data_IF_611345597480
#
_entry.id   IF_611345597480
#
_cell.length_a   1.000
_cell.length_b   1.000
_cell.length_c   1.000
_cell.angle_alpha   90.00
_cell.angle_beta   90.00
_cell.angle_gamma   90.00
#
_symmetry.space_group_name_H-M   'P 1'
#
loop_
_entity.id
_entity.type
_entity.pdbx_description
1 polymer ?
#
# COMPACT_ATOMS: atom_id res chain seq x y z
N UNK A 1 25.86 -18.58 30.40
CA UNK A 1 25.13 -19.66 29.72
C UNK A 1 24.10 -19.96 29.99
N UNK A 2 23.26 -19.78 31.62
CA UNK A 2 22.43 -19.73 32.28
C UNK A 2 21.13 -19.32 31.60
N UNK A 3 21.55 -17.79 31.21
CA UNK A 3 20.18 -16.49 30.72
C UNK A 3 20.05 -17.17 28.96
N UNK A 4 20.90 -18.10 28.40
CA UNK A 4 19.60 -18.22 27.10
C UNK A 4 19.04 -19.41 27.31
N UNK A 5 19.26 -20.02 27.96
CA UNK A 5 18.56 -21.67 28.16
C UNK A 5 17.18 -20.98 28.84
N UNK A 6 16.88 -20.27 29.64
CA UNK A 6 15.91 -19.55 30.28
C UNK A 6 15.30 -18.43 29.04
N UNK A 7 15.81 -18.09 28.36
CA UNK A 7 15.03 -17.53 26.71
C UNK A 7 14.17 -18.78 25.95
N UNK A 8 14.85 -19.68 26.00
CA UNK A 8 14.44 -21.01 25.01
C UNK A 8 12.79 -20.78 25.84
N UNK A 9 12.49 -20.76 26.74
CA UNK A 9 10.94 -21.23 27.17
C UNK A 9 9.88 -20.11 27.29
N UNK A 10 10.23 -18.38 26.20
CA UNK A 10 9.73 -17.25 26.04
C UNK A 10 9.68 -17.44 24.48
N UNK A 11 10.56 -18.56 23.71
CA UNK A 11 9.95 -18.49 22.41
C UNK A 11 8.71 -18.27 21.63
N UNK A 12 8.15 -19.24 22.35
CA UNK A 12 6.16 -19.15 22.03
C UNK A 12 5.95 -17.57 21.67
N UNK A 13 5.99 -16.85 22.81
CA UNK A 13 5.77 -15.37 23.25
C UNK A 13 6.02 -14.55 22.29
N UNK A 14 8.06 -14.92 21.84
CA UNK A 14 8.74 -13.95 20.90
C UNK A 14 8.22 -14.37 19.73
N UNK A 15 7.68 -15.56 19.15
CA UNK A 15 6.92 -16.08 17.75
C UNK A 15 5.59 -15.53 17.65
N UNK A 16 4.86 -14.99 19.00
CA UNK A 16 3.48 -14.40 19.02
C UNK A 16 3.39 -12.97 18.76
N UNK A 17 4.51 -12.38 19.08
CA UNK A 17 4.72 -11.55 18.75
C UNK A 17 5.70 -10.55 17.62
N UNK A 18 6.34 -11.31 16.88
CA UNK A 18 6.84 -11.59 15.69
C UNK A 18 5.49 -11.80 14.84
N UNK A 19 5.05 -12.79 14.65
CA UNK A 19 3.90 -12.74 13.84
C UNK A 19 2.89 -11.63 13.81
N UNK A 20 2.43 -10.96 14.77
CA UNK A 20 1.95 -9.57 15.03
C UNK A 20 2.60 -8.43 14.18
N UNK A 21 3.17 -8.48 14.83
CA UNK A 21 4.18 -7.11 14.28
C UNK A 21 5.49 -7.34 13.24
N UNK A 22 6.14 -8.18 13.20
CA UNK A 22 7.26 -7.81 12.54
C UNK A 22 6.65 -9.35 10.86
N UNK A 23 6.55 -10.41 11.23
CA UNK A 23 6.41 -11.10 9.74
C UNK A 23 5.95 -10.37 8.58
N UNK A 24 5.62 -9.66 7.87
CA UNK A 24 5.62 -9.09 6.85
C UNK A 24 6.94 -8.49 6.56
N UNK A 25 7.77 -8.08 7.18
CA UNK A 25 9.36 -7.19 7.05
C UNK A 25 10.42 -7.01 8.14
N UNK A 26 10.29 -8.59 8.25
CA UNK A 26 11.60 -8.41 8.89
C UNK A 26 11.83 -10.13 9.07
N UNK A 27 12.85 -11.18 8.95
CA UNK A 27 13.21 -12.25 9.14
C UNK A 27 12.95 -12.75 10.67
N UNK A 28 12.81 -14.08 10.59
CA UNK A 28 12.39 -14.79 12.05
C UNK A 28 13.62 -14.67 12.51
N UNK A 29 15.07 -15.47 12.21
CA UNK A 29 16.20 -15.55 12.80
C UNK A 29 16.79 -14.25 13.24
N UNK A 30 16.85 -12.74 12.42
CA UNK A 30 16.60 -11.33 12.96
C UNK A 30 16.00 -11.31 14.35
N UNK A 31 14.86 -11.31 14.25
CA UNK A 31 13.39 -11.26 14.70
C UNK A 31 14.09 -11.49 16.29
N UNK A 32 14.62 -13.09 16.43
CA UNK A 32 15.18 -13.80 17.98
C UNK A 32 16.15 -13.21 17.92
N UNK A 33 17.09 -12.75 17.77
CA UNK A 33 18.45 -12.19 17.83
C UNK A 33 18.09 -10.99 18.05
N UNK A 34 16.99 -9.89 17.96
CA UNK A 34 16.63 -8.85 18.75
C UNK A 34 15.56 -8.99 20.06
N UNK A 35 14.79 -10.28 19.97
CA UNK A 35 14.36 -10.80 21.37
C UNK A 35 15.08 -11.02 22.16
N UNK A 36 16.56 -11.55 21.82
CA UNK A 36 17.68 -12.07 22.66
C UNK A 36 18.15 -10.55 23.47
N UNK A 37 18.51 -9.72 22.57
CA UNK A 37 19.05 -8.22 22.73
C UNK A 37 18.45 -7.69 24.06
N UNK A 38 17.29 -7.33 23.93
CA UNK A 38 15.51 -7.15 24.89
C UNK A 38 15.87 -7.61 25.69
N UNK A 39 16.11 -9.21 26.07
CA UNK A 39 16.17 -10.14 27.17
C UNK A 39 17.14 -10.26 27.90
N UNK A 40 18.76 -9.79 26.98
CA UNK A 40 20.02 -9.36 27.90
C UNK A 40 19.64 -8.14 28.83
N UNK A 41 18.91 -7.52 28.24
CA UNK A 41 18.98 -6.13 28.78
C UNK A 41 17.95 -6.07 29.75
N UNK A 42 16.97 -6.32 30.14
CA UNK A 42 15.91 -6.89 31.00
C UNK A 42 16.43 -7.47 31.71
N UNK A 43 17.09 -8.21 31.60
CA UNK A 43 18.41 -9.14 32.94
C UNK A 43 18.87 -8.38 33.51
N UNK A 44 19.60 -7.27 33.11
CA UNK A 44 20.49 -6.09 33.89
C UNK A 44 19.83 -5.32 34.79
N UNK A 45 18.48 -5.44 34.05
CA UNK A 45 17.51 -4.20 34.47
C UNK A 45 16.65 -5.04 36.18
N UNK A 46 16.19 -5.72 35.75
CA UNK A 46 14.74 -6.16 36.55
C UNK A 46 15.14 -6.31 37.66
N UNK A 47 13.53 -5.46 38.54
CA UNK A 47 13.68 -5.80 39.80
C UNK A 47 11.68 -6.54 40.33
N UNK A 48 12.38 -7.18 40.97
CA UNK A 48 11.69 -8.38 41.84
C UNK A 48 10.36 -8.13 41.51
N UNK A 49 9.72 -6.92 41.51
CA UNK A 49 8.12 -6.07 41.85
C UNK A 49 7.21 -7.06 40.63
N UNK A 50 7.61 -7.38 39.72
CA UNK A 50 6.96 -7.69 38.68
C UNK A 50 7.32 -8.58 37.89
N UNK A 51 6.43 -9.62 37.46
CA UNK A 51 7.22 -10.81 36.77
C UNK A 51 7.71 -11.04 35.07
N UNK A 52 9.14 -11.37 35.91
CA UNK A 52 9.71 -11.39 34.47
C UNK A 52 9.30 -11.56 33.08
N UNK A 53 8.60 -12.23 32.93
CA UNK A 53 7.76 -12.64 31.59
C UNK A 53 6.58 -11.56 31.13
N UNK A 54 5.91 -10.99 31.92
CA UNK A 54 4.68 -9.57 32.05
C UNK A 54 5.74 -8.93 31.61
N UNK A 55 7.15 -8.56 32.18
CA UNK A 55 7.97 -7.15 31.59
C UNK A 55 8.52 -7.21 29.99
N UNK A 56 8.91 -8.63 29.68
CA UNK A 56 9.82 -9.06 28.63
C UNK A 56 8.71 -9.05 27.75
N UNK A 57 7.22 -9.11 27.71
CA UNK A 57 6.29 -9.20 27.17
C UNK A 57 6.01 -7.72 26.46
N UNK A 58 6.12 -7.05 27.57
CA UNK A 58 6.15 -5.31 27.11
C UNK A 58 6.92 -5.08 26.57
N UNK A 59 7.95 -5.35 27.09
CA UNK A 59 9.28 -4.61 26.41
C UNK A 59 9.44 -4.77 24.77
N UNK A 60 9.56 -6.18 24.82
CA UNK A 60 9.66 -7.00 23.49
C UNK A 60 8.72 -6.64 22.69
N UNK A 61 6.89 -6.26 22.87
CA UNK A 61 6.21 -5.70 22.13
C UNK A 61 6.66 -4.44 21.69
N UNK A 62 6.84 -3.18 22.39
CA UNK A 62 7.16 -2.01 22.68
C UNK A 62 8.60 -1.54 21.26
N UNK A 63 9.35 -2.46 21.76
CA UNK A 63 10.55 -2.84 20.42
C UNK A 63 10.16 -3.29 19.75
N UNK A 64 9.16 -4.07 19.07
CA UNK A 64 9.06 -5.20 17.74
C UNK A 64 8.11 -3.83 17.11
N UNK A 65 6.96 -2.99 17.93
CA UNK A 65 6.59 -1.52 16.79
C UNK A 65 7.47 -0.85 16.47
N UNK A 66 8.74 -0.45 17.45
CA UNK A 66 9.77 0.73 16.97
C UNK A 66 10.48 0.05 15.81
N UNK A 67 10.48 -1.64 15.39
CA UNK A 67 11.71 -2.27 14.36
C UNK A 67 10.32 -1.64 13.37
N UNK A 68 8.90 -1.81 13.27
CA UNK A 68 7.94 -1.92 12.19
C UNK A 68 7.91 -0.42 11.96
N UNK A 69 7.99 0.79 12.99
CA UNK A 69 8.10 1.95 12.29
C UNK A 69 9.20 2.30 11.90
N UNK A 70 10.43 2.30 12.43
CA UNK A 70 11.69 2.37 11.63
C UNK A 70 12.15 1.65 10.15
N UNK A 71 10.99 0.32 9.68
CA UNK A 71 11.12 0.15 8.47
C UNK A 71 10.27 0.83 7.75
N UNK A 72 9.23 1.11 8.08
CA UNK A 72 8.06 1.86 7.59
C UNK A 72 8.30 3.42 7.58
N UNK A 73 8.95 3.84 8.08
CA UNK A 73 9.28 5.56 7.62
C UNK A 73 9.80 5.98 6.48
N UNK A 74 9.47 6.64 5.78
CA UNK A 74 9.03 7.16 4.89
C UNK A 74 10.20 7.49 3.80
N UNK A 75 11.81 7.60 4.16
CA UNK A 75 12.91 7.41 3.52
C UNK A 75 13.10 5.77 2.81
N UNK A 76 12.60 4.86 3.72
CA UNK A 76 13.23 3.47 3.59
C UNK A 76 11.44 2.82 2.59
N UNK A 77 10.41 3.48 2.81
CA UNK A 77 9.31 2.91 1.89
C UNK A 77 9.43 2.90 0.50
N UNK A 78 10.60 3.48 0.00
CA UNK A 78 11.46 3.48 -1.85
C UNK A 78 11.96 1.39 -1.93
N UNK A 79 12.67 1.19 -0.74
CA UNK A 79 12.47 -0.38 -0.59
C UNK A 79 11.54 -1.29 -0.55
N UNK A 80 10.47 -0.85 -0.24
CA UNK A 80 9.47 -1.70 -0.10
C UNK A 80 8.64 -1.99 -1.49
N UNK A 81 9.29 -1.20 -2.57
CA UNK A 81 8.69 -1.69 -3.97
C UNK A 81 10.03 -1.57 -4.73
N UNK A 82 11.33 -1.98 -4.14
CA UNK A 82 12.00 -2.55 -4.56
C UNK A 82 11.69 -4.25 -5.53
N UNK A 83 11.30 -4.29 -6.18
CA UNK A 83 11.73 -5.52 -6.87
C UNK A 83 13.38 -6.43 -6.82
N UNK A 84 13.43 -7.52 -6.69
CA UNK A 84 14.77 -8.21 -6.50
C UNK A 84 15.04 -7.45 -8.07
N UNK A 85 16.42 -7.69 -8.62
CA UNK A 85 16.90 -7.17 -9.75
C UNK A 85 16.61 -8.51 -10.50
N UNK A 86 17.05 -9.99 -9.61
CA UNK A 86 16.86 -10.98 -10.44
C UNK A 86 15.26 -11.39 -11.14
N UNK A 87 14.65 -11.30 -10.53
CA UNK A 87 12.69 -11.46 -10.60
C UNK A 87 12.44 -10.80 -12.14
N UNK A 88 13.31 -10.00 -13.14
CA UNK A 88 13.35 -9.18 -14.04
C UNK A 88 14.12 -9.86 -15.11
N UNK A 89 14.64 -11.04 -14.82
CA UNK A 89 15.53 -11.59 -16.31
C UNK A 89 15.58 -12.65 -16.99
N UNK A 90 13.98 -13.34 -16.09
CA UNK A 90 13.18 -14.58 -17.16
C UNK A 90 12.41 -13.67 -18.44
N UNK A 91 12.33 -12.57 -18.76
CA UNK A 91 12.09 -12.28 -20.19
C UNK A 91 13.25 -12.08 -20.90
N UNK A 92 12.97 -12.69 -21.79
CA UNK A 92 14.12 -13.04 -23.10
C UNK A 92 13.80 -11.25 -23.43
N UNK A 93 15.15 -10.76 -24.35
CA UNK A 93 15.16 -9.73 -24.84
C UNK A 93 15.22 -8.32 -24.02
N UNK A 94 16.31 -7.93 -23.92
CA UNK A 94 16.70 -6.53 -24.08
C UNK A 94 16.43 -5.66 -22.93
N UNK A 95 17.37 -5.45 -22.29
CA UNK A 95 18.37 -4.31 -21.75
C UNK A 95 17.12 -3.00 -21.96
N UNK A 96 16.00 -2.65 -21.25
CA UNK A 96 15.11 -1.24 -21.28
C UNK A 96 14.86 -0.87 -19.37
N UNK A 97 16.28 -0.23 -18.91
CA UNK A 97 16.06 0.46 -17.52
C UNK A 97 15.28 1.53 -17.92
N UNK A 98 13.64 1.69 -17.64
CA UNK A 98 12.76 2.23 -17.35
C UNK A 98 12.80 2.95 -16.36
N UNK A 99 13.39 4.05 -15.93
CA UNK A 99 13.82 4.88 -14.80
C UNK A 99 12.19 5.88 -14.46
N UNK A 100 11.21 5.15 -14.23
CA UNK A 100 10.49 6.42 -13.81
C UNK A 100 10.16 6.99 -12.57
N UNK A 101 11.03 7.98 -12.62
CA UNK A 101 10.44 9.45 -12.26
C UNK A 101 8.90 9.22 -11.87
N UNK A 102 8.28 8.96 -11.13
CA UNK A 102 6.97 10.19 -10.98
C UNK A 102 6.62 9.92 -9.41
N UNK A 103 6.41 10.80 -8.28
CA UNK A 103 5.61 10.09 -7.22
C UNK A 103 4.28 10.37 -7.85
N UNK A 104 3.31 9.50 -7.76
CA UNK A 104 2.22 9.04 -7.14
C UNK A 104 1.36 8.08 -5.98
N UNK A 105 1.03 8.21 -5.41
CA UNK A 105 0.52 7.13 -4.53
C UNK A 105 -0.80 6.39 -5.04
N UNK A 106 -0.15 5.20 -5.34
CA UNK A 106 -1.06 4.60 -6.36
C UNK A 106 -2.01 3.67 -5.28
N UNK A 107 -3.15 4.35 -4.98
CA UNK A 107 -4.48 3.54 -4.11
C UNK A 107 -4.14 2.30 -4.72
N UNK A 108 -3.62 1.29 -4.81
CA UNK A 108 -4.18 -0.43 -5.16
C UNK A 108 -4.39 -0.48 -6.19
N UNK A 109 -3.18 -1.66 -7.29
CA UNK A 109 -2.85 -1.86 -7.92
C UNK A 109 -4.31 -1.93 -9.66
N UNK A 110 -4.06 -0.66 -9.84
CA UNK A 110 -4.78 -1.13 -11.59
C UNK A 110 -3.83 -1.96 -12.02
N UNK A 111 -4.33 -2.93 -12.24
CA UNK A 111 -3.95 -4.36 -12.95
C UNK A 111 -3.21 -3.48 -14.78
N UNK A 112 -1.84 -4.27 -15.22
CA UNK A 112 -1.45 -2.90 -16.18
C UNK A 112 -2.69 -3.97 -17.58
N UNK A 113 -3.42 -4.63 -17.23
CA UNK A 113 -4.27 -5.17 -18.43
C UNK A 113 -5.48 -4.68 -18.34
N UNK A 114 -5.69 -4.11 -17.21
CA UNK A 114 -6.90 -3.23 -16.98
C UNK A 114 -6.83 -2.04 -17.77
N UNK A 115 -5.24 -1.33 -17.59
CA UNK A 115 -5.50 -0.14 -18.16
C UNK A 115 -5.50 -0.22 -19.93
N UNK A 116 -4.58 -1.63 -20.24
CA UNK A 116 -4.56 -1.92 -21.52
C UNK A 116 -5.85 -1.52 -22.37
N UNK A 117 -7.02 -2.85 -21.37
CA UNK A 117 -7.72 -2.99 -22.17
C UNK A 117 -8.94 -1.75 -22.23
N UNK A 118 -8.95 -0.88 -21.04
CA UNK A 118 -9.71 0.48 -20.93
C UNK A 118 -9.15 1.37 -22.07
N UNK A 119 -8.06 1.17 -22.66
CA UNK A 119 -7.17 2.42 -23.60
C UNK A 119 -7.96 1.77 -24.95
N UNK A 120 -7.63 0.31 -25.05
CA UNK A 120 -8.06 -0.10 -26.61
C UNK A 120 -9.79 0.20 -26.63
N UNK A 121 -10.56 -0.16 -25.54
CA UNK A 121 -11.99 -0.38 -25.82
C UNK A 121 -12.41 1.77 -25.42
N UNK A 122 -11.83 2.32 -25.04
CA UNK A 122 -12.45 3.65 -24.42
C UNK A 122 -12.27 4.65 -26.13
N UNK A 123 -11.79 4.25 -27.38
CA UNK A 123 -12.42 5.31 -28.57
C UNK A 123 -13.72 4.15 -28.87
N UNK A 124 -14.66 3.48 -28.51
CA UNK A 124 -16.12 2.92 -28.74
C UNK A 124 -16.96 3.35 -27.63
N UNK A 125 -16.68 3.78 -26.38
CA UNK A 125 -17.75 4.62 -25.99
C UNK A 125 -17.85 6.02 -25.73
N UNK A 126 -16.91 6.57 -26.70
CA UNK A 126 -17.39 8.37 -27.26
C UNK A 126 -18.81 8.11 -28.30
N UNK A 127 -18.70 6.80 -29.33
CA UNK A 127 -20.14 7.27 -30.11
C UNK A 127 -21.39 7.20 -29.53
N UNK A 128 -21.31 6.32 -28.58
CA UNK A 128 -22.59 5.75 -27.05
C UNK A 128 -22.86 7.23 -26.40
N UNK A 129 -21.99 8.58 -26.39
CA UNK A 129 -22.44 9.62 -25.63
C UNK A 129 -23.32 10.94 -26.97
N UNK A 130 -24.32 11.20 -26.05
CA UNK A 130 -24.99 12.60 -27.10
C UNK A 130 -23.45 13.42 -27.07
N UNK A 131 -23.83 14.34 -27.94
CA UNK A 131 -22.66 15.61 -28.21
C UNK A 131 -22.72 16.08 -27.06
N UNK A 132 -23.82 17.17 -26.32
CA UNK A 132 -23.93 17.41 -24.82
C UNK A 132 -23.62 16.69 -24.10
N UNK A 133 -23.76 15.38 -23.86
CA UNK A 133 -23.19 14.44 -22.59
C UNK A 133 -21.25 14.62 -23.18
N UNK A 134 -20.83 14.48 -24.06
CA UNK A 134 -19.58 14.69 -24.41
C UNK A 134 -18.86 15.91 -24.19
N UNK A 135 -20.02 17.42 -24.43
CA UNK A 135 -19.02 18.29 -23.95
C UNK A 135 -19.23 18.54 -22.56
N UNK A 136 -20.01 17.94 -22.07
CA UNK A 136 -20.17 18.51 -20.25
C UNK A 136 -18.74 17.52 -20.07
N UNK A 137 -19.06 16.24 -20.29
CA UNK A 137 -17.67 14.88 -20.13
C UNK A 137 -16.34 15.83 -19.87
N UNK A 138 -16.15 16.43 -21.45
CA UNK A 138 -14.79 16.58 -21.50
C UNK A 138 -14.26 18.61 -20.48
N UNK A 139 -15.48 19.17 -20.16
CA UNK A 139 -15.56 20.07 -20.04
C UNK A 139 -14.99 20.06 -18.35
N UNK A 140 -15.96 18.74 -17.74
CA UNK A 140 -15.40 18.49 -16.38
C UNK A 140 -13.99 17.49 -16.48
N UNK A 141 -13.57 17.10 -17.69
CA UNK A 141 -12.42 16.46 -17.19
C UNK A 141 -11.23 17.55 -17.55
N UNK A 142 -11.52 18.75 -18.33
CA UNK A 142 -10.15 19.56 -18.44
C UNK A 142 -10.09 20.74 -17.50
N UNK A 143 -11.12 20.54 -16.92
CA UNK A 143 -11.05 21.76 -15.51
C UNK A 143 -11.29 21.72 -13.97
N UNK A 144 -10.62 22.51 -13.04
CA UNK A 144 -10.67 22.03 -11.80
C UNK A 144 -11.77 22.92 -11.18
N UNK A 145 -12.41 23.58 -12.44
CA UNK A 145 -13.91 24.11 -11.87
C UNK A 145 -14.63 24.11 -12.81
N UNK A 146 -15.33 22.49 -13.01
CA UNK A 146 -15.94 22.72 -13.92
C UNK A 146 -17.50 23.74 -14.01
N UNK A 147 -18.09 24.18 -14.75
CA UNK A 147 -19.80 24.88 -14.66
C UNK A 147 -19.50 25.82 -13.75
N UNK A 148 -18.47 26.78 -13.40
CA UNK A 148 -18.01 27.94 -12.83
C UNK A 148 -18.97 28.74 -13.31
N UNK A 149 -18.69 28.97 -15.06
CA UNK A 149 -19.17 30.31 -15.26
C UNK A 149 -20.92 30.50 -15.66
N UNK A 150 -21.39 29.49 -15.32
CA UNK A 150 -23.11 28.83 -15.55
C UNK A 150 -24.34 28.91 -14.57
N UNK A 151 -25.33 29.95 -15.02
CA UNK A 151 -26.42 29.98 -13.68
C UNK A 151 -27.06 28.54 -13.00
N UNK A 152 -27.14 28.32 -11.99
CA UNK A 152 -27.81 27.66 -11.34
C UNK A 152 -28.68 26.63 -11.89
N UNK A 153 -29.77 26.89 -12.88
CA UNK A 153 -30.43 26.60 -13.53
C UNK A 153 -29.80 25.63 -14.78
N UNK A 154 -28.31 26.27 -15.61
CA UNK A 154 -27.40 25.61 -15.91
C UNK A 154 -26.62 24.16 -15.74
N UNK A 155 -26.37 24.68 -14.47
CA UNK A 155 -25.58 23.64 -13.70
C UNK A 155 -26.54 22.47 -13.23
N UNK A 156 -27.56 22.51 -12.73
CA UNK A 156 -28.26 22.03 -12.77
C UNK A 156 -28.63 20.63 -13.75
N UNK A 157 -29.02 21.67 -15.56
CA UNK A 157 -28.83 20.25 -16.35
C UNK A 157 -27.84 19.72 -16.68
N UNK A 158 -26.64 20.81 -16.52
CA UNK A 158 -25.19 19.96 -16.61
C UNK A 158 -24.68 18.59 -16.13
N UNK A 159 -25.14 18.68 -14.31
CA UNK A 159 -24.95 17.80 -13.34
C UNK A 159 -25.27 16.39 -13.78
N UNK A 160 -26.89 16.99 -13.96
CA UNK A 160 -27.77 15.09 -14.37
C UNK A 160 -27.37 14.87 -15.76
N UNK A 161 -26.73 15.53 -16.53
CA UNK A 161 -26.13 15.23 -18.04
C UNK A 161 -24.83 14.17 -17.53
N UNK A 162 -24.01 14.96 -16.71
CA UNK A 162 -22.80 14.24 -16.45
C UNK A 162 -23.13 13.10 -15.94
N UNK A 163 -23.97 13.36 -14.49
CA UNK A 163 -24.81 11.63 -13.91
C UNK A 163 -25.15 10.40 -14.65
N UNK A 164 -25.80 10.93 -15.64
CA UNK A 164 -25.62 10.35 -16.77
C UNK A 164 -24.62 9.57 -17.81
N UNK A 165 -23.68 10.55 -18.07
CA UNK A 165 -22.51 10.17 -18.71
C UNK A 165 -21.38 9.30 -17.59
N UNK A 166 -21.52 9.75 -16.75
CA UNK A 166 -20.94 8.83 -15.59
C UNK A 166 -21.14 7.22 -15.12
N UNK A 167 -23.15 7.63 -15.23
CA UNK A 167 -23.34 5.68 -15.33
C UNK A 167 -22.86 4.81 -16.43
N UNK A 168 -23.47 5.78 -17.70
CA UNK A 168 -22.79 5.05 -19.05
C UNK A 168 -21.42 4.61 -19.17
N UNK A 169 -20.18 5.36 -18.73
CA UNK A 169 -18.98 4.84 -18.19
C UNK A 169 -19.11 4.08 -17.27
N UNK A 170 -19.63 3.32 -16.38
CA UNK A 170 -19.84 2.61 -15.59
C UNK A 170 -20.00 1.47 -15.99
N UNK A 171 -21.33 1.57 -17.01
CA UNK A 171 -22.10 0.12 -17.71
C UNK A 171 -20.48 -0.20 -18.77
N UNK A 172 -20.18 0.36 -19.49
CA UNK A 172 -19.13 0.21 -20.36
C UNK A 172 -17.66 -0.28 -19.74
N UNK A 173 -17.36 0.26 -18.66
CA UNK A 173 -16.29 -0.14 -17.66
C UNK A 173 -16.63 -2.18 -17.46
N UNK A 174 -17.77 -2.28 -17.26
CA UNK A 174 -18.12 -3.66 -16.18
C UNK A 174 -18.56 -4.39 -17.87
N UNK A 175 -18.63 -3.95 -18.88
CA UNK A 175 -18.36 -5.07 -20.17
C UNK A 175 -17.22 -5.36 -20.24
N UNK A 176 -16.72 -4.29 -20.64
CA UNK A 176 -14.85 -4.13 -20.87
C UNK A 176 -13.75 -4.69 -20.11
N UNK A 177 -14.05 -4.69 -19.23
CA UNK A 177 -13.17 -5.34 -17.85
C UNK A 177 -13.75 -6.63 -17.54
#
# INVERSE_FOLDING_TARGET
METLLEFEKYLPLVRLIYNKHCADCFEWEDFQQEARIVWYRLTEIYDERVKFGAFFKFALTNHARSIRRQQFADKRAVHLHTCAFESSQEGKDGDVLQIERNNFKREEGICEKNLFAVRENLPDFFPDLTNAELEVLCEYLGSETPFAHLTEVEKRKKKAMLSRSKTKLRVFLRENL
#
